data_IF_912262587783
#
_entry.id   IF_912262587783
#
_cell.length_a   1.000
_cell.length_b   1.000
_cell.length_c   1.000
_cell.angle_alpha   90.00
_cell.angle_beta   90.00
_cell.angle_gamma   90.00
#
_symmetry.space_group_name_H-M   'P 1'
#
loop_
_entity.id
_entity.type
_entity.pdbx_description
1 polymer ?
#
# COMPACT_ATOMS: atom_id res chain seq x y z
N UNK A 1 109.32 -5.19 114.62
CA UNK A 1 108.85 -3.86 113.99
C UNK A 1 108.36 -3.92 112.43
N UNK A 2 107.89 -5.40 111.96
CA UNK A 2 107.48 -5.05 111.02
C UNK A 2 105.26 -5.21 110.87
N UNK A 3 105.20 -5.68 111.79
CA UNK A 3 103.81 -5.47 111.99
C UNK A 3 102.93 -4.17 112.08
N UNK A 4 103.38 -2.73 113.07
CA UNK A 4 103.01 -1.65 112.64
C UNK A 4 102.80 -0.84 111.23
N UNK A 5 103.82 -0.97 110.74
CA UNK A 5 103.87 -0.74 109.47
C UNK A 5 103.07 -0.84 108.57
N UNK A 6 102.19 -2.70 108.97
CA UNK A 6 101.22 -3.21 108.09
C UNK A 6 99.57 -2.49 108.61
N UNK A 7 99.59 -2.41 109.57
CA UNK A 7 98.29 -2.03 110.06
C UNK A 7 97.81 -0.70 109.56
N UNK A 8 99.22 -0.11 109.91
CA UNK A 8 99.30 1.66 109.24
C UNK A 8 98.56 2.06 107.38
N UNK A 9 99.08 0.53 106.82
CA UNK A 9 98.98 1.32 105.36
C UNK A 9 97.69 0.27 104.84
N UNK A 10 97.29 -0.60 105.95
CA UNK A 10 96.26 -1.49 105.45
C UNK A 10 94.97 -0.10 106.09
N UNK A 11 95.02 0.94 106.96
CA UNK A 11 94.13 1.61 107.29
C UNK A 11 94.02 2.39 106.89
N UNK A 12 95.36 3.01 106.19
CA UNK A 12 95.05 4.16 104.88
C UNK A 12 94.16 3.77 104.21
N UNK A 13 94.81 2.13 103.34
CA UNK A 13 93.66 1.72 101.89
C UNK A 13 92.47 1.44 102.17
N UNK A 14 92.06 1.50 103.47
CA UNK A 14 90.55 1.41 103.63
C UNK A 14 89.88 2.55 103.85
N UNK A 15 90.80 3.66 104.29
CA UNK A 15 89.97 4.93 104.31
C UNK A 15 89.80 5.89 102.77
N UNK A 16 90.91 5.10 101.99
CA UNK A 16 90.81 5.63 100.38
C UNK A 16 89.67 4.59 100.12
N UNK A 17 89.33 3.91 100.13
CA UNK A 17 87.93 2.88 99.46
C UNK A 17 86.73 3.41 100.22
N UNK A 18 86.55 3.92 101.44
CA UNK A 18 85.57 4.95 102.52
C UNK A 18 85.55 5.89 101.76
N UNK A 19 86.36 6.75 101.10
CA UNK A 19 86.37 8.48 101.17
C UNK A 19 86.12 8.65 99.05
N UNK A 20 86.09 7.37 98.43
CA UNK A 20 85.45 7.67 97.17
C UNK A 20 83.52 7.36 96.71
N UNK A 21 82.88 8.34 97.18
CA UNK A 21 81.38 8.15 96.98
C UNK A 21 81.21 7.56 95.38
N UNK A 22 80.82 6.35 95.39
CA UNK A 22 80.09 5.45 94.38
C UNK A 22 79.29 6.24 93.76
N UNK A 23 79.70 7.20 92.67
CA UNK A 23 78.51 7.67 91.61
C UNK A 23 77.83 6.73 91.20
N UNK A 24 76.19 6.96 92.14
CA UNK A 24 74.76 5.93 91.85
C UNK A 24 74.20 7.16 90.48
N UNK A 25 73.73 6.39 89.97
CA UNK A 25 72.83 6.52 88.78
C UNK A 25 72.01 8.23 88.51
N UNK A 26 72.08 9.17 88.13
CA UNK A 26 70.82 9.73 88.24
C UNK A 26 69.87 9.91 87.03
N UNK A 27 69.17 9.50 87.31
CA UNK A 27 67.91 9.69 86.72
C UNK A 27 67.57 10.89 86.12
N UNK A 28 67.51 10.81 84.89
CA UNK A 28 67.48 12.14 83.69
C UNK A 28 65.81 12.66 84.22
N UNK A 29 66.44 13.73 85.21
CA UNK A 29 64.76 14.39 85.53
C UNK A 29 64.36 15.29 84.08
N UNK A 30 63.73 15.30 83.08
CA UNK A 30 63.19 15.80 82.29
C UNK A 30 63.06 17.83 82.42
N UNK A 31 63.71 18.48 81.49
CA UNK A 31 63.88 19.84 81.67
C UNK A 31 62.36 20.59 81.90
N UNK A 32 62.85 21.34 83.35
CA UNK A 32 61.57 22.14 83.72
C UNK A 32 61.52 23.40 82.58
N UNK A 33 60.09 23.14 82.28
CA UNK A 33 59.67 24.21 81.85
C UNK A 33 59.51 25.05 82.70
N UNK A 34 59.79 26.68 82.48
CA UNK A 34 59.33 27.83 83.59
C UNK A 34 58.49 28.56 82.98
N UNK A 35 57.35 28.54 83.81
CA UNK A 35 56.30 29.26 84.17
C UNK A 35 55.98 30.49 82.88
N UNK A 36 57.57 31.25 82.57
CA UNK A 36 57.31 31.76 81.57
C UNK A 36 57.30 31.47 80.00
N UNK A 37 57.76 30.42 79.61
CA UNK A 37 58.01 29.34 78.76
C UNK A 37 56.11 29.04 78.30
N UNK A 38 55.90 28.76 79.33
CA UNK A 38 54.20 28.56 79.06
C UNK A 38 53.55 29.79 78.93
N UNK A 39 53.76 30.65 79.67
CA UNK A 39 52.74 31.93 79.15
C UNK A 39 52.75 32.51 77.72
N UNK A 40 54.23 32.38 77.19
CA UNK A 40 54.66 32.63 75.65
C UNK A 40 53.70 31.83 75.07
N UNK A 41 53.86 30.66 75.42
CA UNK A 41 53.09 29.43 74.40
C UNK A 41 51.46 29.43 74.38
N UNK A 42 51.19 30.32 75.70
CA UNK A 42 49.81 30.23 75.84
C UNK A 42 49.08 31.58 75.02
N UNK A 43 50.57 32.96 75.01
CA UNK A 43 49.71 33.74 74.27
C UNK A 43 49.93 33.31 72.65
N UNK A 44 51.12 32.53 72.35
CA UNK A 44 51.03 32.55 71.19
C UNK A 44 49.59 31.00 70.47
N UNK A 45 49.36 30.28 71.13
CA UNK A 45 47.78 29.60 71.10
C UNK A 45 46.79 30.61 70.99
N UNK A 46 46.57 31.57 72.02
CA UNK A 46 45.63 32.26 71.82
C UNK A 46 45.07 33.21 70.81
N UNK A 47 46.46 33.91 70.46
CA UNK A 47 46.74 34.66 68.82
C UNK A 47 46.31 33.54 67.54
N UNK A 48 46.96 32.49 67.98
CA UNK A 48 46.32 31.39 66.93
C UNK A 48 44.84 31.06 67.24
N UNK A 49 44.35 30.70 68.03
CA UNK A 49 42.62 30.72 68.14
C UNK A 49 41.91 31.59 67.40
N UNK A 50 42.61 32.69 67.58
CA UNK A 50 41.96 34.18 67.19
C UNK A 50 41.64 34.57 65.79
N UNK A 51 43.26 34.28 65.69
CA UNK A 51 43.45 34.19 64.04
C UNK A 51 42.78 33.13 63.05
N UNK A 52 42.28 32.16 63.44
CA UNK A 52 41.79 30.52 63.21
C UNK A 52 40.34 30.96 63.07
N UNK A 53 39.57 31.48 64.27
CA UNK A 53 38.16 32.15 64.39
C UNK A 53 37.64 33.10 63.40
N UNK A 54 38.92 33.94 63.33
CA UNK A 54 38.63 34.97 62.09
C UNK A 54 38.88 34.42 61.02
N UNK A 55 39.40 33.87 60.63
CA UNK A 55 39.60 33.19 59.23
C UNK A 55 38.52 32.05 58.99
N UNK A 56 37.91 31.41 59.85
CA UNK A 56 36.50 30.21 59.73
C UNK A 56 35.23 31.52 59.79
N UNK A 57 35.36 33.05 60.13
CA UNK A 57 34.32 33.43 60.37
C UNK A 57 34.76 34.24 58.65
N UNK A 58 35.28 34.82 58.25
CA UNK A 58 35.50 35.61 56.58
C UNK A 58 34.92 34.39 55.91
N UNK A 59 35.83 32.66 55.72
CA UNK A 59 35.05 32.09 54.91
C UNK A 59 33.69 31.58 55.02
N UNK A 60 33.16 31.65 56.23
CA UNK A 60 32.31 31.62 56.90
C UNK A 60 30.92 32.68 55.65
N UNK A 61 31.46 33.89 55.78
CA UNK A 61 30.94 34.90 55.27
C UNK A 61 30.95 35.21 53.39
N UNK A 62 32.45 34.57 52.98
CA UNK A 62 32.82 34.21 51.85
C UNK A 62 31.60 33.60 51.21
N UNK A 63 31.53 31.99 51.45
CA UNK A 63 30.43 30.89 50.99
C UNK A 63 29.37 31.62 51.22
N UNK A 64 28.75 32.15 52.04
CA UNK A 64 27.45 32.94 51.86
C UNK A 64 26.90 33.63 51.00
N UNK A 65 28.26 34.55 50.92
CA UNK A 65 27.86 35.58 49.77
C UNK A 65 27.76 34.95 48.62
N UNK A 66 28.80 33.45 48.01
CA UNK A 66 28.85 32.75 46.79
C UNK A 66 27.65 32.25 46.90
N UNK A 67 27.06 31.28 47.87
CA UNK A 67 25.78 30.82 48.11
C UNK A 67 24.66 31.54 47.00
N UNK A 68 25.10 32.87 47.52
CA UNK A 68 23.43 33.99 47.42
C UNK A 68 23.66 33.95 46.30
N UNK A 69 24.92 34.28 45.55
CA UNK A 69 25.16 35.03 43.98
C UNK A 69 25.03 33.81 43.13
N UNK A 70 25.49 32.77 43.54
CA UNK A 70 24.83 31.38 42.77
C UNK A 70 23.78 30.79 42.80
N UNK A 71 22.76 31.83 44.04
CA UNK A 71 21.38 31.52 43.90
C UNK A 71 20.58 32.61 43.00
N UNK A 72 21.45 33.61 42.73
CA UNK A 72 20.60 34.37 41.90
C UNK A 72 21.03 34.05 40.97
N UNK A 73 22.07 33.89 40.23
CA UNK A 73 22.48 33.60 39.01
C UNK A 73 21.40 32.45 38.54
N UNK A 74 21.58 31.15 39.35
CA UNK A 74 20.78 30.50 38.89
C UNK A 74 18.95 30.35 38.22
N UNK A 75 18.34 31.66 39.13
CA UNK A 75 17.28 32.17 39.26
C UNK A 75 17.30 32.86 38.10
N UNK A 76 18.04 33.88 37.26
CA UNK A 76 18.40 34.37 36.00
C UNK A 76 18.43 33.64 34.95
N UNK A 77 19.07 32.30 35.25
CA UNK A 77 19.31 31.34 33.85
C UNK A 77 18.00 30.86 33.91
N UNK A 78 17.25 30.79 34.86
CA UNK A 78 16.16 29.80 34.84
C UNK A 78 15.07 30.71 34.29
N UNK A 79 14.62 31.88 34.95
CA UNK A 79 14.26 33.28 34.16
C UNK A 79 14.33 33.21 32.70
N UNK A 80 15.61 33.65 32.29
CA UNK A 80 16.32 33.74 30.61
C UNK A 80 15.52 32.67 30.12
N UNK A 81 15.90 31.10 30.56
CA UNK A 81 15.69 29.84 29.65
C UNK A 81 14.14 30.11 30.15
N UNK A 82 13.48 30.03 30.60
CA UNK A 82 11.80 29.77 30.70
C UNK A 82 11.27 30.75 29.23
N UNK A 83 11.86 32.33 29.47
CA UNK A 83 11.10 33.29 28.20
C UNK A 83 12.00 32.25 27.01
N UNK A 84 12.85 32.16 26.32
CA UNK A 84 13.15 31.76 25.46
C UNK A 84 12.33 30.26 25.13
N UNK A 85 12.14 29.32 25.91
CA UNK A 85 11.54 28.27 25.25
C UNK A 85 10.47 28.79 25.21
N UNK A 86 9.63 29.68 25.75
CA UNK A 86 8.47 30.36 25.63
C UNK A 86 7.97 31.51 24.52
N UNK A 87 9.39 31.93 24.19
CA UNK A 87 9.52 32.41 22.68
C UNK A 87 9.36 31.30 21.75
N UNK A 88 10.02 30.07 21.74
CA UNK A 88 10.22 29.02 20.86
C UNK A 88 9.27 28.53 20.75
N UNK A 89 8.16 27.91 21.52
CA UNK A 89 7.10 27.28 21.71
C UNK A 89 5.63 28.46 20.75
N UNK A 90 6.29 29.66 20.74
CA UNK A 90 5.08 30.43 20.17
C UNK A 90 5.53 30.79 18.49
N UNK A 91 6.62 31.15 18.42
CA UNK A 91 6.94 30.82 16.55
C UNK A 91 7.02 29.75 16.29
N UNK A 92 7.04 28.45 16.94
CA UNK A 92 6.80 27.41 16.14
C UNK A 92 5.31 26.86 16.22
N UNK A 93 4.44 27.07 16.75
CA UNK A 93 2.77 27.54 17.03
C UNK A 93 2.43 28.32 15.97
N UNK A 94 2.72 29.57 15.59
CA UNK A 94 3.07 30.33 14.61
C UNK A 94 3.27 29.63 13.28
N UNK A 95 4.17 29.29 12.84
CA UNK A 95 4.86 28.81 11.66
C UNK A 95 4.15 27.45 11.52
N UNK A 96 3.56 26.75 12.48
CA UNK A 96 2.74 25.34 12.31
C UNK A 96 1.18 25.86 11.71
N UNK A 97 0.94 26.84 11.95
CA UNK A 97 -0.33 27.24 12.04
C UNK A 97 -0.55 28.14 10.70
N UNK A 98 0.57 28.04 9.73
CA UNK A 98 0.89 29.22 8.60
C UNK A 98 0.74 27.88 7.94
N UNK A 99 1.98 26.77 8.00
CA UNK A 99 1.51 25.92 7.42
C UNK A 99 0.49 24.89 7.37
N UNK A 100 -0.23 24.85 8.45
CA UNK A 100 -1.45 24.42 8.23
C UNK A 100 -2.69 25.05 6.97
N UNK A 101 -2.70 26.22 7.07
CA UNK A 101 -3.38 27.13 6.41
C UNK A 101 -2.64 27.60 5.10
N UNK A 102 -2.03 27.12 4.59
CA UNK A 102 -1.13 26.98 3.14
C UNK A 102 -1.64 24.93 2.75
N UNK A 103 -1.38 25.01 3.61
CA UNK A 103 -2.33 23.15 3.08
C UNK A 103 -3.65 22.88 2.80
N UNK A 104 -4.01 23.82 3.53
CA UNK A 104 -5.86 24.28 3.52
C UNK A 104 -5.90 24.83 2.26
N UNK A 105 -5.46 25.58 1.88
CA UNK A 105 -5.47 26.57 0.78
C UNK A 105 -5.34 24.92 -0.53
N UNK A 106 -4.00 25.05 -0.63
CA UNK A 106 -3.36 24.06 -1.39
C UNK A 106 -4.31 22.37 -1.34
N UNK A 107 -5.06 21.84 -0.78
CA UNK A 107 -6.22 21.11 -0.75
C UNK A 107 -7.64 22.01 -1.15
N UNK A 108 -8.31 22.72 -1.05
CA UNK A 108 -8.95 23.45 -1.64
C UNK A 108 -8.79 23.87 -3.02
N UNK A 109 -7.59 24.35 -3.47
CA UNK A 109 -7.40 24.52 -4.54
C UNK A 109 -7.08 23.38 -5.73
N UNK A 110 -6.53 22.81 -5.43
CA UNK A 110 -6.38 21.23 -5.77
C UNK A 110 -8.24 20.25 -5.93
N UNK A 111 -8.89 20.09 -5.10
CA UNK A 111 -9.86 19.86 -5.05
C UNK A 111 -11.07 20.71 -5.88
N UNK A 112 -10.64 21.95 -7.03
CA UNK A 112 -11.86 22.77 -7.33
C UNK A 112 -10.56 22.60 -8.54
N UNK A 113 -9.73 22.05 -8.60
CA UNK A 113 -8.73 21.76 -10.24
C UNK A 113 -9.72 20.23 -10.26
N UNK A 114 -9.63 18.91 -9.46
CA UNK A 114 -10.15 17.89 -9.88
C UNK A 114 -11.71 18.18 -9.99
N UNK A 115 -12.59 19.24 -9.54
CA UNK A 115 -13.88 19.23 -9.93
C UNK A 115 -13.70 19.37 -11.46
N UNK A 116 -13.64 20.60 -11.53
CA UNK A 116 -13.08 21.47 -13.04
C UNK A 116 -13.22 20.07 -14.19
N UNK A 117 -11.46 19.34 -13.29
CA UNK A 117 -11.87 18.47 -14.73
C UNK A 117 -13.01 17.07 -14.13
N UNK A 118 -13.11 17.08 -13.63
CA UNK A 118 -14.56 16.04 -13.66
C UNK A 118 -15.68 16.00 -14.70
N UNK A 119 -15.83 17.37 -14.09
CA UNK A 119 -17.17 18.60 -14.87
C UNK A 119 -17.00 17.99 -16.51
N UNK A 120 -15.56 18.96 -16.74
CA UNK A 120 -15.04 18.61 -18.24
C UNK A 120 -14.83 17.21 -18.65
N UNK A 121 -14.67 16.69 -17.79
CA UNK A 121 -14.58 14.82 -18.19
C UNK A 121 -15.59 14.39 -18.84
N UNK A 122 -16.88 15.05 -18.09
CA UNK A 122 -18.19 14.45 -17.88
C UNK A 122 -18.77 14.84 -18.87
N UNK A 123 -18.80 16.11 -19.16
CA UNK A 123 -19.08 16.96 -20.63
C UNK A 123 -18.51 16.21 -21.65
N UNK A 124 -17.47 15.92 -21.79
CA UNK A 124 -16.71 15.12 -22.99
C UNK A 124 -17.69 14.07 -22.83
N UNK A 125 -17.45 13.14 -22.19
CA UNK A 125 -18.08 11.70 -22.33
C UNK A 125 -19.61 11.61 -22.81
N UNK A 126 -20.17 13.25 -22.22
CA UNK A 126 -21.39 13.03 -22.69
C UNK A 126 -21.92 13.64 -24.29
N UNK A 127 -21.39 14.93 -24.88
CA UNK A 127 -20.67 14.49 -25.90
C UNK A 127 -20.69 13.22 -27.02
N UNK A 128 -19.47 12.45 -26.49
CA UNK A 128 -19.61 11.09 -26.88
C UNK A 128 -20.59 10.26 -26.95
N UNK A 129 -21.31 10.43 -26.14
CA UNK A 129 -22.27 9.62 -25.76
C UNK A 129 -23.56 10.19 -26.72
N UNK A 130 -24.07 10.82 -26.82
CA UNK A 130 -24.53 11.49 -27.62
C UNK A 130 -24.36 11.89 -29.24
N UNK A 131 -22.96 11.74 -29.44
CA UNK A 131 -22.48 11.43 -31.04
C UNK A 131 -23.00 9.86 -31.60
N UNK A 132 -22.42 8.84 -30.71
CA UNK A 132 -23.09 7.52 -30.38
C UNK A 132 -24.10 7.26 -30.34
N UNK A 133 -24.96 7.95 -29.93
CA UNK A 133 -26.39 7.83 -29.56
C UNK A 133 -26.98 8.32 -31.00
N UNK A 134 -26.65 9.22 -31.82
CA UNK A 134 -26.92 10.16 -33.04
C UNK A 134 -26.64 8.79 -34.30
N UNK A 135 -25.05 8.26 -34.19
CA UNK A 135 -24.98 7.24 -35.51
C UNK A 135 -25.58 6.26 -35.02
N UNK A 136 -26.16 5.62 -34.11
CA UNK A 136 -26.88 4.57 -33.91
C UNK A 136 -27.87 4.59 -34.44
N UNK A 137 -29.02 5.78 -34.57
CA UNK A 137 -30.00 6.19 -34.75
C UNK A 137 -29.77 6.30 -36.49
N UNK A 138 -29.08 6.60 -37.05
CA UNK A 138 -28.77 7.24 -38.18
C UNK A 138 -28.44 5.39 -39.06
N UNK A 139 -27.90 4.38 -38.39
CA UNK A 139 -27.67 2.77 -38.34
C UNK A 139 -29.33 2.64 -38.35
N UNK A 140 -29.39 2.54 -37.66
CA UNK A 140 -31.15 1.99 -37.32
C UNK A 140 -32.03 2.55 -38.58
N UNK A 141 -32.02 3.67 -38.83
CA UNK A 141 -32.82 4.39 -39.86
C UNK A 141 -32.61 3.53 -41.49
N UNK A 142 -30.60 3.80 -41.65
CA UNK A 142 -30.65 3.45 -42.86
C UNK A 142 -30.97 2.01 -43.13
N UNK A 143 -30.93 1.13 -41.89
CA UNK A 143 -31.18 -0.57 -41.95
C UNK A 143 -32.41 -0.48 -42.14
N UNK A 144 -33.62 0.22 -41.48
CA UNK A 144 -34.81 0.53 -41.67
C UNK A 144 -35.28 0.53 -43.35
N UNK A 145 -34.43 1.74 -44.33
CA UNK A 145 -34.50 1.77 -45.62
C UNK A 145 -34.22 0.79 -45.94
N UNK A 146 -32.98 0.32 -45.75
CA UNK A 146 -32.45 -1.24 -46.79
C UNK A 146 -34.03 -2.09 -46.50
N UNK A 147 -34.04 -2.64 -44.87
CA UNK A 147 -35.26 -3.41 -45.15
C UNK A 147 -36.39 -3.42 -45.63
N UNK A 148 -37.36 -2.04 -46.11
CA UNK A 148 -38.12 -1.94 -46.72
C UNK A 148 -38.23 -1.87 -47.85
N UNK A 149 -37.12 -1.31 -48.53
CA UNK A 149 -36.73 -1.80 -49.69
C UNK A 149 -36.61 -3.09 -50.33
N UNK A 150 -36.09 -3.78 -49.80
CA UNK A 150 -36.04 -5.86 -50.19
C UNK A 150 -37.04 -5.93 -49.62
N UNK A 151 -38.37 -5.46 -48.86
CA UNK A 151 -39.20 -6.00 -48.80
C UNK A 151 -40.07 -5.95 -50.25
N UNK A 152 -40.24 -4.29 -49.77
CA UNK A 152 -41.06 -3.65 -51.55
C UNK A 152 -40.44 -4.45 -52.48
N UNK A 153 -39.63 -4.70 -52.60
CA UNK A 153 -38.91 -5.60 -53.85
C UNK A 153 -39.22 -7.14 -54.02
N UNK A 154 -39.39 -8.09 -52.78
CA UNK A 154 -39.86 -9.37 -52.75
C UNK A 154 -41.54 -9.35 -53.21
N UNK A 155 -42.02 -8.08 -52.32
CA UNK A 155 -43.98 -7.90 -52.75
C UNK A 155 -44.10 -7.71 -54.33
N UNK A 156 -42.84 -7.24 -54.91
CA UNK A 156 -43.29 -6.77 -56.24
C UNK A 156 -42.85 -8.28 -57.04
N UNK A 157 -41.85 -8.87 -57.09
CA UNK A 157 -41.92 -10.16 -57.34
C UNK A 157 -42.74 -10.82 -57.28
N UNK A 158 -42.92 -10.92 -56.01
CA UNK A 158 -44.71 -11.93 -55.53
C UNK A 158 -45.75 -11.12 -56.50
N UNK A 159 -46.00 -10.44 -56.59
CA UNK A 159 -47.22 -9.87 -57.09
C UNK A 159 -47.08 -9.55 -58.86
N UNK A 160 -45.83 -9.78 -59.11
CA UNK A 160 -45.38 -10.24 -60.36
C UNK A 160 -45.87 -11.73 -60.79
N UNK A 161 -45.31 -12.19 -60.35
CA UNK A 161 -45.33 -13.91 -60.42
C UNK A 161 -46.89 -14.21 -59.96
N UNK A 162 -47.38 -13.72 -59.20
CA UNK A 162 -49.06 -13.73 -59.60
C UNK A 162 -49.19 -13.26 -60.32
N UNK A 163 -49.45 -12.51 -61.23
CA UNK A 163 -49.87 -11.67 -62.07
C UNK A 163 -49.44 -12.88 -63.35
N UNK A 164 -48.13 -13.06 -63.55
CA UNK A 164 -47.66 -14.27 -64.36
C UNK A 164 -47.83 -14.93 -64.92
N UNK A 165 -48.80 -15.72 -63.68
CA UNK A 165 -49.39 -17.11 -63.68
C UNK A 165 -50.95 -16.89 -63.89
N UNK A 166 -51.63 -16.01 -63.66
CA UNK A 166 -52.95 -15.44 -64.11
C UNK A 166 -52.93 -15.21 -65.85
N UNK A 167 -51.71 -14.37 -66.19
CA UNK A 167 -52.10 -14.64 -67.72
C UNK A 167 -50.87 -15.53 -68.60
N UNK A 168 -50.49 -16.26 -68.24
CA UNK A 168 -49.30 -17.07 -69.15
C UNK A 168 -50.26 -18.72 -69.19
N UNK A 169 -50.83 -18.60 -68.06
CA UNK A 169 -51.51 -20.07 -68.19
C UNK A 169 -53.02 -20.08 -69.12
N UNK A 170 -53.57 -18.86 -69.95
CA UNK A 170 -54.73 -19.23 -70.91
C UNK A 170 -53.78 -19.71 -72.19
N UNK A 171 -53.05 -19.05 -72.78
CA UNK A 171 -52.33 -20.11 -73.75
C UNK A 171 -52.16 -21.69 -73.58
N UNK A 172 -51.56 -21.72 -72.70
CA UNK A 172 -50.93 -23.09 -72.00
C UNK A 172 -52.24 -23.92 -72.01
N UNK A 173 -53.14 -23.55 -71.33
CA UNK A 173 -54.45 -24.60 -71.02
C UNK A 173 -55.12 -24.78 -72.11
N UNK A 174 -55.27 -23.65 -73.42
CA UNK A 174 -55.49 -24.33 -74.72
C UNK A 174 -54.85 -25.16 -75.45
N UNK A 175 -53.74 -25.29 -74.75
CA UNK A 175 -52.47 -26.68 -75.73
C UNK A 175 -52.69 -28.18 -75.30
N UNK A 176 -52.94 -27.38 -74.18
CA UNK A 176 -53.14 -28.86 -73.24
C UNK A 176 -54.65 -29.40 -73.34
N UNK A 177 -55.54 -28.77 -73.23
CA UNK A 177 -56.58 -29.12 -73.92
C UNK A 177 -56.87 -30.11 -75.57
N UNK A 178 -55.98 -29.18 -76.36
CA UNK A 178 -56.08 -29.57 -77.62
C UNK A 178 -54.87 -31.16 -77.50
N UNK A 179 -54.13 -31.36 -76.72
CA UNK A 179 -53.20 -32.65 -76.49
C UNK A 179 -53.94 -33.43 -75.76
N UNK A 180 -55.09 -33.10 -74.58
CA UNK A 180 -55.39 -33.99 -74.04
C UNK A 180 -56.62 -34.55 -74.52
N UNK A 181 -57.62 -33.79 -75.86
CA UNK A 181 -58.33 -34.55 -76.63
C UNK A 181 -57.47 -35.27 -77.84
N UNK A 182 -56.45 -35.26 -78.23
CA UNK A 182 -56.09 -36.23 -78.68
C UNK A 182 -55.51 -36.96 -78.58
N UNK A 183 -54.42 -37.27 -77.49
CA UNK A 183 -54.31 -38.47 -76.67
C UNK A 183 -55.48 -39.50 -75.93
N UNK A 184 -56.17 -38.48 -75.58
CA UNK A 184 -57.52 -39.69 -75.45
C UNK A 184 -58.53 -39.97 -76.62
N UNK A 185 -58.19 -39.14 -77.64
CA UNK A 185 -58.84 -40.06 -79.24
C UNK A 185 -57.87 -41.04 -79.24
N UNK A 186 -56.85 -40.96 -79.49
CA UNK A 186 -55.95 -41.75 -79.96
C UNK A 186 -55.40 -43.22 -79.57
N UNK A 187 -55.71 -42.95 -77.71
CA UNK A 187 -55.52 -43.95 -76.75
C UNK A 187 -56.96 -44.53 -76.90
N UNK A 188 -58.06 -43.99 -77.73
CA UNK A 188 -58.94 -44.89 -78.01
C UNK A 188 -60.41 -44.94 -76.06
N UNK A 189 -60.23 -44.21 -75.28
CA UNK A 189 -60.21 -44.48 -73.92
C UNK A 189 -61.64 -44.17 -74.11
N UNK A 190 -62.76 -44.55 -74.71
CA UNK A 190 -63.97 -43.62 -74.48
C UNK A 190 -65.02 -44.71 -74.63
N UNK A 191 -64.66 -46.29 -75.57
CA UNK A 191 -65.05 -47.38 -76.24
C UNK A 191 -65.56 -48.23 -74.38
N UNK A 192 -66.92 -48.62 -74.72
CA UNK A 192 -67.02 -49.53 -73.65
C UNK A 192 -66.19 -50.62 -73.22
N UNK A 193 -64.81 -51.27 -74.27
CA UNK A 193 -64.68 -52.21 -73.78
C UNK A 193 -62.93 -52.15 -73.50
N UNK A 194 -62.65 -50.93 -72.98
CA UNK A 194 -61.43 -50.51 -72.59
C UNK A 194 -60.24 -50.26 -73.64
N UNK A 195 -59.49 -49.20 -72.80
CA UNK A 195 -57.95 -49.08 -73.78
C UNK A 195 -57.17 -49.87 -74.72
N UNK A 196 -57.04 -49.09 -75.55
CA UNK A 196 -56.14 -49.60 -76.79
C UNK A 196 -55.34 -50.47 -76.19
N UNK A 197 -54.20 -49.77 -75.25
CA UNK A 197 -53.06 -50.24 -74.30
C UNK A 197 -53.38 -51.82 -73.90
N UNK A 198 -54.56 -51.93 -73.15
CA UNK A 198 -55.12 -53.19 -72.51
C UNK A 198 -55.38 -54.15 -73.29
N UNK A 199 -55.52 -53.71 -74.88
CA UNK A 199 -56.03 -54.42 -75.64
C UNK A 199 -54.47 -55.01 -76.73
N UNK A 200 -53.63 -54.42 -76.90
CA UNK A 200 -52.60 -54.29 -77.60
C UNK A 200 -51.11 -55.41 -76.36
N UNK A 201 -51.33 -54.86 -74.81
CA UNK A 201 -51.00 -55.42 -73.92
C UNK A 201 -51.22 -57.10 -74.17
N UNK A 202 -52.63 -57.61 -74.29
CA UNK A 202 -53.27 -58.98 -74.03
C UNK A 202 -52.90 -59.58 -75.31
N UNK A 203 -52.70 -58.97 -76.43
CA UNK A 203 -52.16 -59.75 -77.73
C UNK A 203 -50.49 -59.75 -77.94
N UNK A 204 -49.87 -58.87 -76.68
CA UNK A 204 -48.59 -59.45 -76.42
C UNK A 204 -48.48 -60.66 -75.62
N UNK A 205 -49.32 -60.28 -74.54
CA UNK A 205 -49.22 -61.16 -73.54
C UNK A 205 -49.57 -62.78 -74.18
N UNK A 206 -50.33 -62.67 -75.21
CA UNK A 206 -50.77 -64.09 -75.84
C UNK A 206 -49.90 -64.33 -76.88
N UNK A 207 -48.87 -63.47 -77.39
CA UNK A 207 -47.73 -64.06 -78.28
C UNK A 207 -46.48 -64.78 -77.17
N UNK A 208 -46.28 -63.61 -76.32
CA UNK A 208 -45.81 -64.33 -75.26
C UNK A 208 -45.88 -65.63 -75.07
N UNK A 209 -47.19 -65.92 -74.56
CA UNK A 209 -47.23 -67.50 -74.30
C UNK A 209 -46.92 -68.62 -75.30
N UNK A 210 -47.23 -68.20 -76.34
CA UNK A 210 -46.87 -68.74 -77.51
C UNK A 210 -46.07 -69.15 -78.13
N UNK A 211 -44.63 -68.45 -77.97
CA UNK A 211 -43.29 -68.34 -78.43
C UNK A 211 -42.61 -67.94 -77.60
N UNK A 212 -41.35 -69.19 -77.13
CA UNK A 212 -40.79 -69.20 -75.83
C UNK A 212 -39.36 -68.11 -75.62
N UNK A 213 -39.02 -67.95 -77.09
CA UNK A 213 -38.25 -66.78 -77.54
C UNK A 213 -38.21 -65.41 -77.19
N UNK A 214 -39.24 -64.85 -77.33
CA UNK A 214 -40.15 -63.55 -76.92
C UNK A 214 -40.64 -63.46 -75.64
N UNK A 215 -40.88 -64.25 -75.00
CA UNK A 215 -41.02 -64.03 -73.71
C UNK A 215 -39.49 -63.85 -73.00
N UNK A 216 -38.89 -64.65 -73.42
CA UNK A 216 -37.58 -64.46 -72.38
C UNK A 216 -36.76 -63.34 -73.15
N UNK A 217 -37.46 -62.27 -73.87
CA UNK A 217 -37.16 -61.00 -74.28
C UNK A 217 -37.57 -60.28 -73.31
N UNK A 218 -39.06 -60.32 -73.50
CA UNK A 218 -40.02 -59.76 -72.42
C UNK A 218 -39.52 -59.70 -70.69
N UNK A 219 -39.13 -60.46 -70.59
CA UNK A 219 -38.11 -60.58 -68.68
C UNK A 219 -37.43 -60.01 -69.17
N UNK A 220 -35.80 -59.93 -70.46
CA UNK A 220 -35.12 -59.21 -70.21
C UNK A 220 -35.34 -58.09 -70.11
N UNK A 221 -36.12 -57.37 -70.84
CA UNK A 221 -36.35 -55.75 -70.99
C UNK A 221 -37.46 -55.20 -69.82
N UNK A 222 -38.12 -55.70 -69.26
CA UNK A 222 -38.68 -55.55 -67.51
C UNK A 222 -40.14 -54.66 -67.94
N UNK A 223 -40.57 -55.70 -68.96
CA UNK A 223 -42.05 -54.74 -69.48
C UNK A 223 -43.23 -56.22 -68.50
N UNK A 224 -42.36 -57.00 -67.84
CA UNK A 224 -43.56 -57.55 -67.14
C UNK A 224 -43.44 -57.52 -64.72
#
# INVERSE_FOLDING_TARGET
MKFSVLIWTMGLWLIIQVGIPVKLYAVEIAQRITDREITDKLMRLEVGQEALRSEMKSGQEALRSEMKSGQEALRSEMKSGQEALRSEMKSGQEALSVRISDLRAEMKSSQEALRAEMKTGLEAIGKRMDDLSARQADINATMLVLFTSLIALIVALFGYILWDRRTMMKPVAEKLHRFEHEVISDLDLNHAEGSLLRRQLNVMKKFAAKNSEFAEIMQGEALL
#
